data_IF_504632339586
#
_entry.id   IF_504632339586
#
_cell.length_a   1.000
_cell.length_b   1.000
_cell.length_c   1.000
_cell.angle_alpha   90.00
_cell.angle_beta   90.00
_cell.angle_gamma   90.00
#
_symmetry.space_group_name_H-M   'P 1'
#
loop_
_entity.id
_entity.type
_entity.pdbx_description
1 polymer ?
#
# COMPACT_ATOMS: atom_id res chain seq x y z
N UNK A 1 -34.53 -19.11 11.17
CA UNK A 1 -32.73 -19.02 11.73
C UNK A 1 -31.86 -20.01 11.26
N UNK A 2 -32.57 -21.45 11.31
CA UNK A 2 -31.60 -22.67 11.44
C UNK A 2 -31.64 -22.90 9.66
N UNK A 3 -32.79 -23.09 9.09
CA UNK A 3 -32.82 -23.26 7.54
C UNK A 3 -31.93 -22.72 6.41
N UNK A 4 -32.09 -21.00 6.85
CA UNK A 4 -31.74 -19.56 5.91
C UNK A 4 -29.83 -20.01 5.92
N UNK A 5 -29.86 -20.01 6.86
CA UNK A 5 -28.35 -20.03 7.67
C UNK A 5 -27.82 -21.61 6.68
N UNK A 6 -28.72 -22.32 6.07
CA UNK A 6 -27.85 -23.65 5.49
C UNK A 6 -28.16 -23.57 4.41
N UNK A 7 -28.99 -22.29 3.49
CA UNK A 7 -29.55 -22.29 2.30
C UNK A 7 -28.07 -21.73 1.55
N UNK A 8 -27.48 -20.21 1.97
CA UNK A 8 -26.24 -19.38 1.44
C UNK A 8 -25.18 -20.14 1.60
N UNK A 9 -25.14 -20.79 2.88
CA UNK A 9 -24.01 -22.12 2.86
C UNK A 9 -23.67 -23.12 1.49
N UNK A 10 -24.92 -23.31 1.15
CA UNK A 10 -24.69 -24.03 0.08
C UNK A 10 -24.43 -23.54 -1.53
N UNK A 11 -25.17 -22.42 -1.71
CA UNK A 11 -24.70 -21.35 -2.98
C UNK A 11 -23.85 -20.39 -2.89
N UNK A 12 -22.80 -20.10 -2.14
CA UNK A 12 -21.66 -19.70 -1.70
C UNK A 12 -20.53 -20.84 -2.58
N UNK A 13 -19.53 -19.84 -3.08
CA UNK A 13 -18.32 -20.41 -3.19
C UNK A 13 -17.87 -20.93 -1.64
N UNK A 14 -16.92 -21.93 -2.24
CA UNK A 14 -16.38 -22.71 -1.47
C UNK A 14 -15.49 -22.36 -0.78
N UNK A 15 -14.59 -21.23 -1.34
CA UNK A 15 -13.38 -20.32 -0.43
C UNK A 15 -13.74 -19.04 -0.10
N UNK A 16 -15.24 -18.51 -0.15
CA UNK A 16 -16.16 -17.39 0.41
C UNK A 16 -16.41 -18.06 2.08
N UNK A 17 -16.93 -19.08 1.46
CA UNK A 17 -17.50 -19.84 2.75
C UNK A 17 -16.57 -20.38 3.79
N UNK A 18 -14.97 -20.03 3.65
CA UNK A 18 -14.23 -20.49 4.66
C UNK A 18 -13.74 -19.97 6.16
N UNK A 19 -14.32 -20.71 6.76
CA UNK A 19 -13.92 -19.76 8.34
C UNK A 19 -12.37 -18.90 8.45
N UNK A 20 -11.44 -19.56 8.09
CA UNK A 20 -10.29 -18.79 7.24
C UNK A 20 -10.07 -17.41 6.89
N UNK A 21 -11.57 -17.47 6.23
CA UNK A 21 -11.34 -16.05 5.10
C UNK A 21 -12.20 -14.70 6.21
N UNK A 22 -11.27 -13.99 7.42
CA UNK A 22 -12.21 -13.19 7.92
C UNK A 22 -12.14 -11.75 7.45
N UNK A 23 -12.74 -11.28 7.99
CA UNK A 23 -13.38 -9.44 7.59
C UNK A 23 -13.68 -8.56 8.37
N UNK A 24 -13.04 -7.53 8.83
CA UNK A 24 -13.56 -6.53 9.95
C UNK A 24 -15.24 -6.84 9.47
N UNK A 25 -15.84 -5.92 10.49
CA UNK A 25 -17.27 -5.65 10.39
C UNK A 25 -17.52 -3.97 10.69
N UNK A 26 -17.39 -3.84 9.45
CA UNK A 26 -17.36 -2.73 9.01
C UNK A 26 -18.48 -1.49 9.73
N UNK A 27 -19.46 -1.92 9.86
CA UNK A 27 -20.79 -1.57 10.93
C UNK A 27 -20.20 -1.50 12.28
N UNK A 28 -18.94 -1.71 12.58
CA UNK A 28 -19.15 -1.49 14.15
C UNK A 28 -17.96 -0.73 14.26
N UNK A 29 -17.36 -0.30 12.98
CA UNK A 29 -16.14 0.65 13.05
C UNK A 29 -16.37 1.98 13.71
N UNK A 30 -15.51 2.29 14.93
CA UNK A 30 -15.43 3.38 15.40
C UNK A 30 -14.59 4.61 14.53
N UNK A 31 -15.47 6.15 14.62
CA UNK A 31 -15.21 7.04 13.75
C UNK A 31 -13.84 7.49 14.89
N UNK A 32 -12.84 8.15 14.21
CA UNK A 32 -11.77 8.69 14.16
C UNK A 32 -11.64 10.08 15.18
N UNK A 33 -11.36 10.54 15.98
CA UNK A 33 -11.16 11.24 16.75
C UNK A 33 -10.54 12.84 15.90
N UNK A 34 -11.47 13.88 15.40
CA UNK A 34 -10.86 14.56 14.64
C UNK A 34 -9.84 15.87 15.43
N UNK A 35 -10.38 15.53 16.70
CA UNK A 35 -9.47 16.64 17.50
C UNK A 35 -7.66 15.39 17.76
N UNK A 36 -7.39 14.29 17.16
CA UNK A 36 -6.05 13.61 17.18
C UNK A 36 -5.72 13.72 15.66
N UNK A 37 -3.98 14.01 16.19
CA UNK A 37 -3.52 13.28 14.98
C UNK A 37 -3.84 12.31 14.31
N UNK A 38 -3.90 11.84 12.96
CA UNK A 38 -4.52 10.45 12.08
C UNK A 38 -3.11 10.26 11.89
N UNK A 39 -2.25 9.48 12.61
CA UNK A 39 -1.28 9.18 12.02
C UNK A 39 -0.89 7.01 11.95
N UNK A 40 -2.25 6.72 11.62
CA UNK A 40 -2.64 5.27 11.55
C UNK A 40 -2.39 4.55 10.47
N UNK A 41 -3.17 4.80 9.32
CA UNK A 41 -3.45 4.41 8.14
C UNK A 41 -1.99 4.93 7.03
N UNK A 42 -1.32 5.45 7.20
CA UNK A 42 -0.03 5.88 6.31
C UNK A 42 -1.13 7.21 5.44
N UNK A 43 -1.64 7.75 5.82
CA UNK A 43 -2.33 8.87 4.74
C UNK A 43 -1.31 9.84 4.50
N UNK A 44 -1.05 11.11 3.26
CA UNK A 44 -0.07 12.00 3.71
C UNK A 44 -0.85 13.10 4.62
N UNK A 45 -0.15 13.67 5.55
CA UNK A 45 -0.66 14.58 6.17
C UNK A 45 0.43 16.02 6.52
N UNK A 46 0.83 16.38 5.00
CA UNK A 46 1.25 17.20 4.37
C UNK A 46 0.34 18.82 4.41
N UNK A 47 0.55 19.90 4.93
CA UNK A 47 -0.38 21.03 4.96
C UNK A 47 -0.88 21.14 3.65
N UNK A 48 0.56 21.87 2.73
CA UNK A 48 0.75 22.69 1.85
C UNK A 48 -0.35 21.49 0.84
N UNK A 49 -0.08 20.34 0.44
CA UNK A 49 -0.63 19.08 -0.36
C UNK A 49 -2.09 19.19 -0.03
N UNK A 50 -2.63 19.20 0.70
CA UNK A 50 -3.76 19.43 1.62
C UNK A 50 -4.63 20.71 1.16
N UNK A 51 -3.78 21.91 1.36
CA UNK A 51 -4.23 23.10 0.48
C UNK A 51 -4.31 23.26 -0.82
N UNK A 52 -3.66 22.96 -1.56
CA UNK A 52 -3.70 22.28 -2.61
C UNK A 52 -4.49 21.33 -3.42
N UNK A 53 -5.06 20.44 -2.99
CA UNK A 53 -6.57 19.39 -2.72
C UNK A 53 -7.39 20.39 -2.75
N UNK A 54 -7.77 21.36 -1.33
CA UNK A 54 -8.78 21.96 -1.10
C UNK A 54 -9.34 22.87 -2.77
N UNK A 55 -8.31 23.93 -2.53
CA UNK A 55 -8.63 24.81 -3.57
C UNK A 55 -8.91 23.77 -5.55
N UNK A 56 -8.10 23.09 -5.41
CA UNK A 56 -8.46 22.27 -6.48
C UNK A 56 -10.45 21.31 -6.44
N UNK A 57 -10.34 20.90 -5.74
CA UNK A 57 -11.93 20.91 -5.13
C UNK A 57 -12.55 21.81 -5.38
N UNK A 58 -12.71 22.70 -4.66
CA UNK A 58 -13.29 24.11 -4.46
C UNK A 58 -13.90 24.82 -6.13
N UNK A 59 -12.58 24.21 -6.97
CA UNK A 59 -13.27 24.31 -8.52
C UNK A 59 -13.65 23.49 -9.51
N UNK A 60 -13.67 21.84 -8.57
CA UNK A 60 -14.76 20.98 -9.86
C UNK A 60 -16.03 21.80 -10.11
N UNK A 61 -16.32 21.18 -11.33
CA UNK A 61 -17.58 21.81 -11.88
C UNK A 61 -18.90 20.69 -11.31
N UNK A 62 -20.00 21.42 -10.79
CA UNK A 62 -21.11 20.69 -9.81
C UNK A 62 -21.57 19.42 -11.01
N UNK A 63 -21.31 19.25 -12.15
CA UNK A 63 -21.64 18.32 -13.17
C UNK A 63 -20.87 17.14 -12.70
N UNK A 64 -19.82 17.36 -12.48
CA UNK A 64 -19.39 15.70 -11.71
C UNK A 64 -20.19 15.13 -10.88
N UNK A 65 -21.16 15.43 -10.28
CA UNK A 65 -21.56 15.29 -9.26
C UNK A 65 -22.84 14.44 -9.44
N UNK A 66 -23.41 14.62 -10.99
CA UNK A 66 -24.71 13.77 -11.73
C UNK A 66 -24.15 13.55 -13.20
N UNK A 67 -23.28 13.21 -13.35
CA UNK A 67 -22.41 12.63 -14.98
C UNK A 67 -21.41 11.60 -14.49
N UNK A 68 -21.63 10.30 -15.06
CA UNK A 68 -20.55 9.53 -14.96
C UNK A 68 -18.72 10.01 -15.44
N UNK A 69 -18.01 9.29 -15.30
CA UNK A 69 -16.62 10.01 -15.76
C UNK A 69 -16.32 9.58 -17.23
N UNK A 70 -15.73 10.45 -17.67
CA UNK A 70 -14.68 10.76 -18.87
C UNK A 70 -13.32 10.79 -18.92
N UNK A 71 -13.22 9.34 -18.86
CA UNK A 71 -11.77 8.96 -18.57
C UNK A 71 -10.44 9.48 -19.30
N UNK A 72 -10.55 9.58 -20.84
CA UNK A 72 -9.57 10.35 -21.87
C UNK A 72 -8.38 10.64 -21.65
N UNK A 73 -8.52 11.69 -20.97
CA UNK A 73 -7.95 12.87 -20.44
C UNK A 73 -6.88 12.41 -19.44
N UNK A 74 -7.59 12.20 -18.02
CA UNK A 74 -7.14 11.05 -16.63
C UNK A 74 -5.95 10.20 -17.25
N UNK A 75 -6.22 9.10 -17.84
CA UNK A 75 -5.74 7.99 -18.78
C UNK A 75 -4.17 8.70 -19.39
N UNK A 76 -4.29 9.69 -20.09
CA UNK A 76 -3.27 10.18 -21.02
C UNK A 76 -2.54 11.23 -20.45
N UNK A 77 -2.91 11.52 -19.70
CA UNK A 77 -2.45 12.28 -18.51
C UNK A 77 -1.44 11.75 -17.49
N UNK A 78 -2.14 10.42 -17.10
CA UNK A 78 -1.41 9.72 -16.35
C UNK A 78 0.03 8.80 -16.50
N UNK A 79 -0.58 8.46 -18.24
CA UNK A 79 0.79 7.28 -19.21
C UNK A 79 1.81 8.68 -19.25
N UNK A 80 1.84 9.55 -19.28
CA UNK A 80 2.66 11.16 -19.78
C UNK A 80 3.00 10.65 -18.63
N UNK A 81 2.75 10.96 -17.18
CA UNK A 81 3.53 11.00 -15.81
C UNK A 81 4.32 9.71 -15.67
N UNK A 82 3.98 8.48 -16.19
CA UNK A 82 4.31 7.59 -15.53
C UNK A 82 5.81 7.41 -16.54
N UNK A 83 5.27 7.93 -17.72
CA UNK A 83 6.11 7.48 -19.12
C UNK A 83 6.10 6.41 -19.57
N UNK A 84 4.63 5.94 -20.09
CA UNK A 84 4.28 4.87 -20.75
C UNK A 84 2.70 5.11 -21.81
N UNK A 85 3.10 3.75 -22.46
CA UNK A 85 1.79 3.93 -24.02
C UNK A 85 0.45 4.18 -22.89
N UNK A 86 -0.83 5.01 -23.50
CA UNK A 86 -2.03 4.59 -22.47
C UNK A 86 -2.32 3.59 -22.00
N UNK A 87 -1.97 2.65 -23.18
CA UNK A 87 -2.38 0.95 -23.15
C UNK A 87 -2.11 0.15 -22.27
N UNK A 88 -0.84 0.90 -21.71
CA UNK A 88 0.09 -0.09 -20.79
C UNK A 88 -0.75 0.32 -19.01
N UNK A 89 -1.43 1.05 -19.19
CA UNK A 89 -1.93 1.80 -17.95
C UNK A 89 -3.97 1.33 -17.88
N UNK A 90 -4.06 0.67 -16.38
CA UNK A 90 -5.31 0.80 -16.20
C UNK A 90 -5.58 1.32 -14.67
N UNK A 91 -6.86 2.30 -15.10
CA UNK A 91 -7.20 2.69 -13.51
C UNK A 91 -8.09 2.14 -13.31
N UNK A 92 -8.26 2.07 -11.24
CA UNK A 92 -8.30 1.23 -10.53
C UNK A 92 -8.76 2.11 -9.29
N UNK A 93 -9.85 1.59 -8.49
CA UNK A 93 -10.24 2.07 -7.03
C UNK A 93 -9.42 1.93 -6.33
N UNK A 94 -8.22 2.51 -6.47
CA UNK A 94 -6.85 2.53 -5.56
C UNK A 94 -6.15 1.30 -6.20
N UNK A 95 -5.06 1.21 -5.31
CA UNK A 95 -4.36 0.08 -6.33
C UNK A 95 -4.38 -1.36 -5.28
N UNK A 96 -5.38 -1.21 -4.29
CA UNK A 96 -6.01 -2.19 -4.13
C UNK A 96 -7.19 -3.01 -4.86
N UNK A 97 -7.46 -2.12 -5.66
CA UNK A 97 -8.31 -2.55 -6.88
C UNK A 97 -7.46 -3.03 -8.23
N UNK A 98 -6.66 -2.61 -8.24
CA UNK A 98 -5.50 -3.28 -9.36
C UNK A 98 -4.73 -4.77 -8.57
N UNK A 99 -4.41 -4.50 -7.50
CA UNK A 99 -4.43 -5.98 -7.23
C UNK A 99 -5.15 -7.11 -7.18
N UNK A 100 -6.43 -6.48 -6.72
CA UNK A 100 -7.87 -7.78 -7.19
C UNK A 100 -8.01 -7.88 -8.30
N UNK A 101 -7.60 -7.09 -9.43
CA UNK A 101 -8.07 -7.53 -10.93
C UNK A 101 -6.70 -8.30 -11.22
N UNK A 102 -5.60 -8.77 -10.68
CA UNK A 102 -5.07 -9.46 -11.13
C UNK A 102 -5.34 -11.16 -10.54
N UNK A 103 -6.12 -11.09 -9.34
CA UNK A 103 -6.65 -12.25 -8.97
C UNK A 103 -7.70 -12.89 -9.58
N UNK A 104 -8.67 -11.69 -10.13
CA UNK A 104 -9.86 -11.97 -11.02
C UNK A 104 -9.34 -12.51 -12.78
N UNK A 105 -8.05 -11.49 -12.78
CA UNK A 105 -7.86 -12.56 -14.45
C UNK A 105 -7.04 -13.74 -14.24
N UNK A 106 -6.51 -14.28 -13.46
CA UNK A 106 -5.22 -15.16 -13.69
C UNK A 106 -5.47 -16.52 -12.40
N UNK A 107 -6.37 -16.15 -11.30
CA UNK A 107 -6.21 -17.01 -9.91
C UNK A 107 -7.11 -17.52 -10.19
N UNK A 108 -7.04 -19.45 -10.36
CA UNK A 108 -8.07 -20.38 -10.17
C UNK A 108 -8.18 -20.63 -8.79
N UNK A 109 -9.17 -21.69 -8.59
CA UNK A 109 -8.86 -22.39 -7.25
C UNK A 109 -7.97 -22.98 -7.11
N UNK A 110 -7.17 -23.26 -5.91
CA UNK A 110 -5.97 -24.45 -5.62
C UNK A 110 -4.75 -23.96 -6.57
N UNK A 111 -4.68 -22.62 -6.96
CA UNK A 111 -3.43 -21.70 -7.31
C UNK A 111 -2.41 -21.54 -6.45
N UNK A 112 -1.10 -21.27 -6.53
CA UNK A 112 -0.16 -21.03 -5.45
C UNK A 112 0.22 -19.50 -5.63
N UNK A 113 -0.18 -18.72 -4.66
CA UNK A 113 0.09 -17.70 -4.57
C UNK A 113 1.20 -16.98 -3.37
N UNK A 114 2.44 -16.79 -3.88
CA UNK A 114 3.70 -15.98 -3.06
C UNK A 114 3.45 -14.60 -2.74
N UNK A 115 3.96 -14.59 -1.38
CA UNK A 115 3.89 -12.78 -0.77
C UNK A 115 4.47 -13.24 0.14
N UNK A 116 5.23 -11.99 0.17
CA UNK A 116 5.91 -11.76 1.64
C UNK A 116 4.88 -11.35 3.14
N UNK A 117 5.57 -11.77 4.02
CA UNK A 117 4.57 -12.00 5.59
C UNK A 117 5.68 -11.31 6.96
N UNK A 118 5.25 -10.54 7.25
CA UNK A 118 3.78 -9.76 7.13
C UNK A 118 3.79 -9.33 5.98
N UNK A 119 3.08 -8.42 5.32
CA UNK A 119 2.54 -7.16 3.90
C UNK A 119 1.15 -6.26 3.98
N UNK A 120 1.17 -6.29 3.45
CA UNK A 120 -0.06 -5.42 3.06
C UNK A 120 -1.23 -6.78 2.67
N UNK A 121 -2.11 -6.95 3.60
CA UNK A 121 -3.01 -7.37 4.08
C UNK A 121 -4.28 -8.25 3.24
N UNK A 122 -3.79 -7.12 1.80
CA UNK A 122 -5.05 -7.79 1.25
C UNK A 122 -4.64 -8.99 -0.33
N UNK A 123 -3.18 -9.70 0.09
CA UNK A 123 -2.39 -10.78 -0.62
C UNK A 123 -3.32 -11.27 0.18
N UNK A 124 -3.04 -11.81 1.31
CA UNK A 124 -3.52 -13.13 1.48
C UNK A 124 -5.23 -13.31 1.99
N UNK A 125 -5.74 -12.27 1.76
CA UNK A 125 -7.08 -11.88 1.82
C UNK A 125 -7.57 -12.59 0.40
N UNK A 126 -7.06 -11.99 -0.52
CA UNK A 126 -7.37 -12.34 -2.28
C UNK A 126 -6.97 -13.41 -2.47
N UNK A 127 -5.94 -14.24 -1.89
CA UNK A 127 -5.16 -15.50 -2.17
C UNK A 127 -6.69 -16.54 -1.48
N UNK A 128 -6.93 -16.17 -0.25
CA UNK A 128 -8.11 -17.16 0.24
C UNK A 128 -9.28 -17.21 -0.39
N UNK A 129 -10.09 -15.46 -0.91
CA UNK A 129 -11.06 -15.33 -1.38
C UNK A 129 -11.57 -15.89 -2.68
N UNK A 130 -10.64 -16.08 -3.63
CA UNK A 130 -9.88 -16.41 -4.88
C UNK A 130 -10.24 -18.26 -4.65
N UNK A 131 -9.86 -18.81 -3.52
CA UNK A 131 -10.01 -19.96 -3.18
C UNK A 131 -8.29 -20.82 -3.43
N UNK A 132 -7.11 -19.68 -4.01
CA UNK A 132 -5.63 -19.78 -3.57
C UNK A 132 -5.30 -20.56 -2.42
N UNK A 133 -3.63 -21.23 -2.92
CA UNK A 133 -2.92 -21.36 -1.51
C UNK A 133 -1.74 -20.39 -1.66
N UNK A 134 -2.01 -19.85 -0.13
CA UNK A 134 -0.83 -18.98 0.08
C UNK A 134 0.56 -19.52 0.42
N UNK A 135 1.43 -19.02 -0.33
CA UNK A 135 3.26 -19.19 0.17
C UNK A 135 3.68 -18.09 0.57
N UNK A 136 3.46 -17.99 2.13
CA UNK A 136 3.98 -16.93 2.42
C UNK A 136 5.82 -16.78 2.55
N UNK A 137 6.45 -15.69 2.36
CA UNK A 137 7.45 -15.11 2.44
C UNK A 137 8.13 -14.94 3.58
N UNK A 138 8.42 -15.44 4.35
CA UNK A 138 8.64 -15.03 5.98
C UNK A 138 9.60 -14.00 6.30
N UNK A 139 9.65 -13.07 6.35
CA UNK A 139 10.56 -11.77 7.14
C UNK A 139 11.21 -12.35 8.57
N UNK A 140 12.78 -12.47 8.88
CA UNK A 140 12.94 -12.90 9.91
C UNK A 140 13.16 -11.24 10.83
N UNK A 141 13.49 -11.42 12.35
CA UNK A 141 14.21 -10.40 12.73
C UNK A 141 15.25 -10.15 12.47
N UNK A 142 16.22 -9.15 12.32
CA UNK A 142 17.27 -9.05 12.45
C UNK A 142 17.72 -7.83 13.12
N UNK A 143 19.26 -7.12 13.06
CA UNK A 143 19.55 -6.25 13.98
C UNK A 143 19.09 -5.06 13.75
N UNK A 144 18.87 -4.59 12.62
CA UNK A 144 18.46 -3.37 11.45
C UNK A 144 17.19 -3.32 11.30
N UNK A 145 16.13 -4.50 11.68
CA UNK A 145 14.91 -4.21 11.02
C UNK A 145 14.72 -5.66 10.35
N UNK A 146 13.24 -6.19 10.25
CA UNK A 146 12.90 -7.23 9.38
C UNK A 146 14.44 -7.03 8.28
N UNK A 147 14.70 -8.41 7.74
CA UNK A 147 15.27 -9.12 7.29
C UNK A 147 14.62 -10.14 6.53
N UNK A 148 14.38 -10.30 4.93
CA UNK A 148 14.41 -11.17 3.81
C UNK A 148 14.97 -11.30 2.76
N UNK A 149 15.86 -12.52 2.24
CA UNK A 149 16.53 -13.07 1.82
C UNK A 149 16.44 -13.29 0.56
N UNK A 150 17.03 -12.71 -0.60
CA UNK A 150 16.61 -12.73 -1.84
C UNK A 150 16.53 -14.13 -2.35
N UNK A 151 17.36 -14.92 -2.22
CA UNK A 151 17.73 -16.57 -2.22
C UNK A 151 16.48 -17.15 -1.61
N UNK A 152 15.60 -17.16 -0.82
CA UNK A 152 13.91 -17.31 -0.37
C UNK A 152 13.51 -17.63 -1.43
N UNK A 153 13.42 -16.57 -2.12
CA UNK A 153 12.33 -16.09 -3.03
C UNK A 153 12.38 -16.57 -3.94
N UNK A 154 14.23 -16.52 -4.61
CA UNK A 154 14.47 -17.46 -5.79
C UNK A 154 14.34 -19.32 -5.75
N UNK A 155 14.45 -19.26 -4.56
CA UNK A 155 14.37 -20.99 -4.28
C UNK A 155 12.46 -21.12 -4.41
N UNK A 156 12.01 -20.24 -3.77
CA UNK A 156 10.28 -20.43 -4.01
C UNK A 156 9.87 -20.66 -5.77
N UNK A 157 10.52 -19.77 -5.82
CA UNK A 157 10.44 -19.33 -7.81
C UNK A 157 10.58 -20.76 -8.88
N UNK A 158 11.79 -21.72 -7.92
CA UNK A 158 12.60 -22.39 -8.77
C UNK A 158 11.51 -23.65 -8.47
N UNK A 159 11.25 -23.94 -7.57
CA UNK A 159 11.25 -25.15 -6.35
C UNK A 159 9.35 -25.58 -6.70
N UNK A 160 8.61 -23.99 -6.40
CA UNK A 160 7.32 -24.48 -6.36
C UNK A 160 6.61 -23.63 -7.03
N UNK A 161 6.98 -22.66 -8.18
CA UNK A 161 6.56 -22.08 -9.58
C UNK A 161 5.27 -21.23 -9.06
N UNK A 162 4.83 -20.40 -8.13
CA UNK A 162 3.88 -19.96 -7.67
C UNK A 162 3.08 -19.45 -9.29
N UNK A 163 1.96 -19.74 -9.21
CA UNK A 163 0.96 -18.65 -10.60
C UNK A 163 1.36 -17.05 -10.42
N UNK A 164 1.55 -16.75 -9.39
CA UNK A 164 1.78 -15.41 -8.98
C UNK A 164 2.48 -14.92 -7.60
N UNK A 165 3.49 -13.60 -8.04
CA UNK A 165 4.42 -13.49 -6.66
C UNK A 165 4.25 -12.22 -6.66
N UNK A 166 3.73 -11.57 -5.02
CA UNK A 166 2.86 -10.29 -4.89
C UNK A 166 4.36 -9.94 -3.90
N UNK A 167 4.72 -8.93 -4.56
CA UNK A 167 5.90 -8.19 -3.52
C UNK A 167 5.16 -6.90 -3.38
N UNK A 168 5.16 -6.13 -2.40
CA UNK A 168 4.95 -4.54 -2.02
C UNK A 168 6.87 -4.15 -2.33
N UNK A 169 6.90 -2.85 -2.55
CA UNK A 169 7.96 -3.05 -2.91
C UNK A 169 8.27 -1.08 -2.74
N UNK A 170 8.09 -0.15 -1.69
CA UNK A 170 8.31 -0.48 -0.02
C UNK A 170 7.39 -1.52 -0.06
N UNK A 171 7.79 -2.39 1.20
CA UNK A 171 6.59 -3.57 1.83
C UNK A 171 6.46 -2.64 3.16
N UNK A 172 4.87 -2.72 3.17
CA UNK A 172 3.68 -2.76 4.28
C UNK A 172 3.47 -3.80 4.87
N UNK A 173 3.80 -4.06 6.00
CA UNK A 173 4.20 -2.97 7.49
C UNK A 173 5.84 -3.01 7.33
N UNK A 174 6.70 -3.43 6.69
CA UNK A 174 8.21 -3.50 7.24
C UNK A 174 8.78 -2.18 6.78
N UNK A 175 8.66 -1.58 5.77
CA UNK A 175 9.20 -0.45 5.35
C UNK A 175 10.47 -0.64 4.94
N UNK A 176 10.73 -2.39 3.96
CA UNK A 176 11.91 -2.70 3.86
C UNK A 176 11.53 -2.48 2.11
N UNK A 177 12.96 -2.52 1.46
CA UNK A 177 12.87 -2.26 0.07
C UNK A 177 14.13 -4.18 -0.56
N UNK A 178 13.85 -4.31 -1.97
CA UNK A 178 14.48 -4.77 -2.28
C UNK A 178 15.53 -3.96 -3.34
N UNK A 179 17.00 -4.23 -3.69
CA UNK A 179 17.62 -3.38 -4.58
C UNK A 179 17.19 -3.86 -5.48
N UNK A 180 17.79 -2.58 -6.91
CA UNK A 180 17.44 -3.07 -8.26
C UNK A 180 18.05 -4.26 -8.66
N UNK A 181 19.35 -4.81 -8.18
CA UNK A 181 19.80 -5.97 -8.75
C UNK A 181 18.80 -7.20 -8.18
N UNK A 182 18.31 -6.95 -6.96
CA UNK A 182 17.69 -8.37 -6.52
C UNK A 182 16.57 -8.17 -7.17
N UNK A 183 15.59 -7.33 -7.69
CA UNK A 183 14.53 -7.54 -8.04
C UNK A 183 14.39 -7.94 -9.98
N UNK A 184 15.50 -7.58 -10.72
CA UNK A 184 16.31 -8.24 -11.83
C UNK A 184 15.94 -9.75 -11.37
N UNK A 185 17.27 -10.02 -10.16
CA UNK A 185 17.41 -11.57 -10.48
C UNK A 185 15.90 -12.32 -10.28
N UNK A 186 14.85 -11.25 -9.47
CA UNK A 186 13.59 -12.17 -8.91
C UNK A 186 12.57 -12.20 -10.09
N UNK A 187 12.64 -11.21 -11.01
CA UNK A 187 12.17 -10.68 -12.55
C UNK A 187 12.52 -11.70 -13.70
N UNK A 188 13.81 -12.15 -13.24
CA UNK A 188 14.42 -13.04 -14.44
C UNK A 188 14.19 -14.81 -14.38
N UNK A 189 14.30 -14.78 -12.61
CA UNK A 189 13.92 -16.19 -12.26
C UNK A 189 12.20 -16.69 -12.00
N UNK A 190 11.84 -15.46 -12.28
CA UNK A 190 10.07 -15.27 -12.42
C UNK A 190 9.78 -15.87 -13.71
N UNK A 191 10.11 -15.33 -14.59
CA UNK A 191 9.93 -15.05 -16.24
C UNK A 191 10.31 -16.82 -16.79
N UNK A 192 11.49 -16.97 -16.56
CA UNK A 192 12.08 -18.33 -16.67
C UNK A 192 11.30 -19.44 -15.64
N UNK A 193 10.48 -19.15 -14.68
CA UNK A 193 9.77 -20.07 -14.18
C UNK A 193 8.26 -19.87 -14.45
N UNK A 194 8.04 -19.07 -15.42
CA UNK A 194 6.47 -18.84 -15.77
C UNK A 194 5.39 -18.55 -14.95
N UNK A 195 6.15 -17.24 -14.09
CA UNK A 195 5.30 -16.87 -12.88
C UNK A 195 5.32 -15.22 -13.15
N UNK A 196 3.82 -15.06 -12.77
CA UNK A 196 3.25 -13.53 -12.74
C UNK A 196 4.03 -12.93 -11.73
N UNK A 197 3.99 -11.96 -11.85
CA UNK A 197 5.08 -10.75 -10.58
C UNK A 197 4.24 -9.79 -10.93
N UNK A 198 4.04 -9.25 -9.41
CA UNK A 198 3.01 -8.13 -9.05
C UNK A 198 4.27 -7.49 -7.95
N UNK A 199 4.39 -5.69 -8.22
CA UNK A 199 4.95 -5.02 -7.90
C UNK A 199 4.08 -3.96 -7.21
N UNK A 200 3.79 -3.90 -5.64
CA UNK A 200 2.94 -2.84 -5.57
C UNK A 200 3.99 -1.76 -4.91
N UNK A 201 4.15 -0.39 -5.60
CA UNK A 201 4.66 0.68 -5.34
C UNK A 201 3.54 1.60 -5.19
N UNK A 202 2.73 1.16 -4.37
CA UNK A 202 1.99 2.04 -3.20
C UNK A 202 2.88 3.49 -2.58
N UNK A 203 3.95 3.15 -2.41
CA UNK A 203 4.86 4.02 -1.46
C UNK A 203 5.69 4.79 -2.54
N UNK A 204 5.53 4.47 -3.65
CA UNK A 204 6.01 5.52 -4.65
C UNK A 204 5.60 6.96 -4.76
N UNK A 205 6.85 7.70 -4.41
CA UNK A 205 8.14 7.89 -4.73
C UNK A 205 9.09 8.34 -4.03
N UNK A 206 8.50 7.72 -2.37
CA UNK A 206 8.63 8.01 -1.27
C UNK A 206 10.35 6.85 -1.39
N UNK A 207 10.30 5.79 -2.18
CA UNK A 207 11.24 5.31 -2.41
C UNK A 207 11.54 5.70 -4.16
N UNK A 208 12.24 6.05 -4.40
CA UNK A 208 13.02 6.64 -5.84
C UNK A 208 12.86 5.73 -6.80
N UNK A 209 12.85 4.49 -6.85
CA UNK A 209 13.45 3.25 -7.22
C UNK A 209 12.10 2.45 -7.77
N UNK A 210 11.79 2.61 -9.28
CA UNK A 210 10.61 2.22 -9.70
C UNK A 210 10.92 0.73 -10.89
N UNK A 211 10.12 -0.51 -10.92
CA UNK A 211 10.57 -1.23 -12.10
C UNK A 211 9.72 -1.07 -12.87
N UNK A 212 8.46 -0.26 -12.80
CA UNK A 212 8.13 0.68 -14.18
C UNK A 212 8.68 0.69 -15.58
N UNK A 213 9.52 0.96 -16.16
CA UNK A 213 10.79 1.03 -16.70
C UNK A 213 10.90 -0.11 -17.25
N UNK A 214 10.73 -1.52 -16.26
CA UNK A 214 11.15 -2.58 -16.82
C UNK A 214 9.70 -3.56 -17.87
N UNK A 215 8.49 -2.77 -17.42
CA UNK A 215 7.76 -4.05 -17.71
C UNK A 215 7.87 -4.24 -19.46
N UNK A 216 8.39 -3.81 -20.14
CA UNK A 216 7.99 -4.03 -21.78
C UNK A 216 9.59 -5.00 -21.92
N UNK A 217 10.47 -5.71 -20.80
CA UNK A 217 11.76 -6.65 -20.60
C UNK A 217 11.22 -7.96 -19.96
N UNK A 218 10.03 -7.42 -19.40
CA UNK A 218 9.16 -8.29 -18.19
C UNK A 218 8.07 -8.52 -18.62
N UNK A 219 7.07 -9.49 -19.41
CA UNK A 219 5.86 -9.49 -19.63
C UNK A 219 5.18 -9.93 -18.89
N UNK A 220 5.65 -10.91 -17.79
CA UNK A 220 4.81 -11.01 -16.65
C UNK A 220 5.01 -10.12 -15.52
N UNK A 221 5.24 -8.83 -15.85
CA UNK A 221 5.26 -7.99 -14.48
C UNK A 221 4.37 -6.84 -14.70
N UNK A 222 3.55 -6.74 -13.89
CA UNK A 222 2.34 -5.85 -13.45
C UNK A 222 3.25 -4.68 -12.61
N UNK A 223 2.76 -3.43 -12.27
CA UNK A 223 3.40 -2.76 -10.99
C UNK A 223 1.97 -2.14 -10.78
N UNK A 224 1.63 -1.69 -9.57
CA UNK A 224 0.30 -1.47 -9.17
C UNK A 224 0.50 0.02 -8.02
N UNK A 225 0.41 0.93 -8.40
CA UNK A 225 0.37 2.40 -7.70
C UNK A 225 -1.04 3.26 -7.58
N UNK A 226 -0.45 3.68 -6.83
CA UNK A 226 -2.17 4.80 -5.96
C UNK A 226 -1.97 6.14 -5.95
N UNK A 227 -2.56 6.91 -5.69
CA UNK A 227 -2.99 8.06 -5.49
C UNK A 227 -3.01 8.40 -3.86
N UNK A 228 -3.30 7.70 -3.47
CA UNK A 228 -3.34 7.58 -1.49
C UNK A 228 -2.85 7.73 -0.65
N UNK A 229 -1.28 7.61 -1.67
CA UNK A 229 0.08 8.06 -0.15
C UNK A 229 0.26 9.48 -1.21
N UNK A 230 1.56 9.24 -1.51
CA UNK A 230 1.95 10.64 -2.26
C UNK A 230 1.47 11.71 -2.47
N UNK A 231 0.40 11.21 -3.31
CA UNK A 231 -0.66 12.38 -3.97
C UNK A 231 -1.85 12.62 -2.89
N UNK A 232 -1.28 12.44 -1.46
CA UNK A 232 -2.29 12.63 -0.49
C UNK A 232 -4.05 13.01 -0.95
N UNK A 233 -4.63 12.31 -1.64
CA UNK A 233 -6.00 12.50 -2.14
C UNK A 233 -6.42 10.66 -2.06
N UNK A 234 -6.27 10.10 -0.62
CA UNK A 234 -6.61 8.83 -0.21
C UNK A 234 -8.32 8.30 -0.55
N UNK A 235 -8.88 9.40 -0.04
CA UNK A 235 -10.38 9.91 -0.13
C UNK A 235 -11.20 9.22 -1.84
N UNK A 236 -10.15 10.05 -2.73
CA UNK A 236 -10.43 9.87 -3.78
C UNK A 236 -10.77 8.41 -4.73
N UNK A 237 -10.09 7.34 -4.03
CA UNK A 237 -9.76 6.19 -4.22
C UNK A 237 -9.74 5.86 -5.64
N UNK A 238 -8.48 6.36 -5.99
CA UNK A 238 -8.32 6.51 -7.77
C UNK A 238 -6.36 6.03 -7.33
N UNK A 239 -6.31 4.65 -8.23
CA UNK A 239 -4.90 4.05 -8.35
C UNK A 239 -4.73 3.57 -10.35
N UNK A 240 -3.98 3.06 -10.13
CA UNK A 240 -3.74 2.44 -11.24
C UNK A 240 -2.66 0.94 -11.22
N UNK A 241 -2.66 0.02 -12.10
CA UNK A 241 -1.99 -0.63 -12.95
C UNK A 241 -1.14 -0.55 -14.18
N UNK A 242 0.11 -0.45 -14.09
CA UNK A 242 0.95 -0.73 -15.13
C UNK A 242 1.59 -1.86 -15.96
N UNK A 243 2.01 -2.38 -16.90
CA UNK A 243 1.94 -3.50 -17.18
C UNK A 243 2.17 -3.69 -19.12
N UNK A 244 3.20 -4.41 -19.82
CA UNK A 244 2.83 -4.71 -21.01
C UNK A 244 1.73 -4.85 -21.64
N UNK A 245 1.39 -4.22 -22.74
CA UNK A 245 0.63 -4.37 -23.15
C UNK A 245 -0.81 -5.72 -23.14
N UNK A 246 -0.37 -6.64 -23.65
CA UNK A 246 -1.10 -7.78 -23.48
C UNK A 246 -1.49 -8.48 -22.18
N UNK A 247 -0.73 -7.97 -21.13
CA UNK A 247 -0.81 -8.18 -19.89
C UNK A 247 -1.83 -6.96 -19.75
N UNK A 248 -1.95 -5.99 -19.30
CA UNK A 248 -3.03 -4.64 -19.44
C UNK A 248 -4.25 -4.90 -20.16
N UNK A 249 -4.45 -5.87 -21.14
CA UNK A 249 -5.50 -5.83 -22.00
C UNK A 249 -6.61 -6.94 -21.18
N UNK A 250 -5.37 -8.13 -20.72
CA UNK A 250 -5.93 -9.09 -19.80
C UNK A 250 -6.96 -8.27 -18.68
N UNK A 251 -5.88 -7.61 -18.12
CA UNK A 251 -6.27 -6.74 -16.68
C UNK A 251 -7.87 -5.74 -16.89
N UNK A 252 -7.89 -5.08 -18.44
CA UNK A 252 -8.59 -4.43 -19.15
C UNK A 252 -9.90 -5.05 -19.09
N UNK A 253 -10.38 -6.82 -19.53
CA UNK A 253 -11.25 -7.61 -19.37
C UNK A 253 -12.26 -7.39 -18.14
N UNK A 254 -11.57 -7.74 -17.32
CA UNK A 254 -11.72 -7.76 -15.47
C UNK A 254 -12.39 -6.48 -14.99
N UNK A 255 -12.25 -5.12 -15.78
CA UNK A 255 -12.79 -4.14 -15.05
C UNK A 255 -13.98 -4.16 -15.20
N UNK A 256 -14.59 -2.97 -14.01
CA UNK A 256 -16.10 -3.06 -14.22
C UNK A 256 -16.21 -1.45 -15.37
N UNK A 257 -17.46 -1.32 -15.68
CA UNK A 257 -17.66 -0.20 -16.81
C UNK A 257 -17.17 1.33 -16.23
N UNK A 258 -17.25 1.30 -15.09
CA UNK A 258 -16.79 2.52 -14.29
C UNK A 258 -15.95 2.13 -13.01
N UNK A 259 -14.68 2.31 -13.10
CA UNK A 259 -13.58 1.70 -12.09
C UNK A 259 -13.46 3.04 -10.73
N UNK A 260 -13.81 3.77 -11.49
CA UNK A 260 -13.79 5.01 -10.57
C UNK A 260 -14.52 6.01 -10.45
N UNK A 261 -14.84 6.58 -9.44
CA UNK A 261 -15.68 7.93 -9.41
C UNK A 261 -15.69 8.93 -10.00
N UNK A 262 -16.44 9.95 -10.77
CA UNK A 262 -16.14 10.91 -11.27
C UNK A 262 -15.71 11.81 -10.41
N UNK A 263 -15.81 12.48 -9.53
CA UNK A 263 -14.81 12.89 -8.54
C UNK A 263 -13.33 12.94 -8.50
N UNK A 264 -13.41 12.12 -7.86
CA UNK A 264 -11.95 11.20 -7.92
C UNK A 264 -10.82 11.20 -9.04
N UNK A 265 -11.73 10.90 -10.08
CA UNK A 265 -10.96 10.88 -11.42
C UNK A 265 -10.79 12.50 -11.86
N UNK A 266 -11.99 13.14 -11.83
CA UNK A 266 -11.24 15.09 -11.59
C UNK A 266 -10.39 15.17 -11.33
N UNK A 267 -10.12 15.13 -9.90
CA UNK A 267 -9.10 15.29 -8.69
C UNK A 267 -7.53 14.96 -9.26
N UNK A 268 -7.87 13.72 -9.36
CA UNK A 268 -6.55 13.34 -9.74
C UNK A 268 -5.87 13.58 -11.33
N UNK A 269 -6.71 13.80 -12.11
CA UNK A 269 -6.51 14.47 -13.40
C UNK A 269 -5.88 15.48 -13.17
N UNK A 270 -6.36 17.08 -12.16
CA UNK A 270 -5.80 18.17 -11.83
C UNK A 270 -4.75 17.91 -11.06
N UNK A 271 -4.18 16.87 -10.02
CA UNK A 271 -3.49 16.95 -9.20
C UNK A 271 -1.63 16.17 -10.15
N UNK A 272 -2.33 15.67 -11.00
CA UNK A 272 -0.88 15.30 -12.10
C UNK A 272 -0.44 16.78 -12.53
N UNK A 273 -1.26 17.88 -12.44
CA UNK A 273 -0.65 18.97 -13.08
C UNK A 273 0.19 19.65 -12.72
N UNK A 274 0.42 19.21 -11.20
CA UNK A 274 1.52 19.58 -9.78
C UNK A 274 2.03 18.65 -9.35
N UNK A 275 2.94 17.65 -9.94
CA UNK A 275 4.00 16.94 -9.73
C UNK A 275 5.06 17.17 -8.46
N UNK A 276 5.59 18.60 -8.65
CA UNK A 276 6.11 18.89 -8.03
C UNK A 276 6.43 19.48 -6.59
N UNK A 277 4.50 19.60 -6.41
CA UNK A 277 3.70 19.80 -4.92
C UNK A 277 4.09 18.56 -4.22
N UNK A 278 3.57 16.89 -4.74
CA UNK A 278 3.38 16.10 -4.81
C UNK A 278 5.10 15.81 -3.83
N UNK A 279 6.05 16.18 -4.93
CA UNK A 279 7.18 15.59 -4.27
C UNK A 279 7.94 16.80 -3.05
N UNK A 280 7.78 17.99 -3.31
CA UNK A 280 7.82 18.26 -1.71
C UNK A 280 7.10 18.10 -0.56
N UNK A 281 5.85 17.76 -0.87
CA UNK A 281 5.45 16.90 0.47
C UNK A 281 6.24 15.70 0.53
N UNK A 282 6.51 15.04 -0.44
CA UNK A 282 6.75 13.79 0.20
C UNK A 282 8.93 14.24 1.13
N UNK A 283 8.99 15.48 0.33
CA UNK A 283 10.27 15.76 1.21
C UNK A 283 10.25 15.81 2.55
N UNK A 284 8.87 16.89 2.91
CA UNK A 284 9.24 17.04 4.22
C UNK A 284 8.53 16.16 5.07
N UNK A 285 7.90 15.29 4.70
CA UNK A 285 7.44 13.60 5.27
C UNK A 285 8.41 13.05 4.98
N UNK A 286 9.37 13.20 4.33
CA UNK A 286 10.77 12.76 4.71
C UNK A 286 11.45 13.43 6.22
N UNK A 287 11.43 14.60 5.78
CA UNK A 287 12.24 15.23 6.85
C UNK A 287 11.50 14.82 8.32
N UNK A 288 10.29 14.25 8.54
CA UNK A 288 9.76 15.03 9.45
C UNK A 288 9.97 13.47 10.28
N UNK A 289 9.85 12.22 9.70
CA UNK A 289 10.72 11.10 9.83
C UNK A 289 11.77 11.11 9.86
N UNK A 290 12.98 12.07 9.50
CA UNK A 290 14.02 11.96 9.94
C UNK A 290 14.16 12.88 10.97
N UNK A 291 13.49 13.99 11.68
CA UNK A 291 13.57 14.62 12.91
C UNK A 291 13.27 13.11 13.71
N UNK A 292 11.93 13.06 13.81
CA UNK A 292 11.22 11.76 14.75
C UNK A 292 12.07 10.61 14.92
N UNK A 293 12.70 10.11 13.90
CA UNK A 293 13.79 8.82 14.17
C UNK A 293 15.34 9.45 14.98
N UNK A 294 15.56 10.60 15.11
CA UNK A 294 16.50 11.28 15.61
C UNK A 294 16.34 11.79 17.21
N UNK A 295 15.21 12.76 17.98
CA UNK A 295 14.56 12.70 18.79
C UNK A 295 14.62 11.26 19.38
N UNK A 296 13.71 10.10 18.82
CA UNK A 296 13.57 8.60 19.58
C UNK A 296 14.49 8.14 20.07
N UNK A 297 16.08 8.55 18.96
CA UNK A 297 17.55 8.05 19.72
C UNK A 297 17.99 8.49 20.32
N UNK A 298 17.72 9.81 20.53
CA UNK A 298 18.23 10.56 21.46
C UNK A 298 17.56 10.49 23.14
N UNK A 299 16.29 9.90 23.09
CA UNK A 299 15.93 9.08 24.22
C UNK A 299 16.00 7.65 24.76
N UNK A 300 16.84 6.96 23.95
CA UNK A 300 17.72 5.79 23.50
C UNK A 300 16.54 4.43 23.24
N UNK A 301 15.49 5.20 22.45
CA UNK A 301 14.55 4.44 21.60
C UNK A 301 15.22 3.75 20.11
N UNK A 302 14.96 3.10 20.01
CA UNK A 302 15.60 1.98 18.94
C UNK A 302 14.71 2.15 17.62
N UNK A 303 14.73 2.71 16.61
CA UNK A 303 13.60 3.12 15.34
C UNK A 303 13.96 2.40 13.78
N UNK A 304 13.47 2.39 13.32
CA UNK A 304 13.43 1.90 12.10
C UNK A 304 13.29 2.90 10.95
N UNK A 305 14.00 3.19 9.96
CA UNK A 305 13.93 3.96 8.93
C UNK A 305 12.92 3.21 8.05
N UNK A 306 11.95 3.73 7.09
CA UNK A 306 11.15 3.03 6.50
C UNK A 306 11.00 4.06 4.88
N UNK A 307 11.43 3.02 4.01
CA UNK A 307 11.37 3.76 2.50
C UNK A 307 10.04 3.95 2.61
N UNK A 308 8.92 3.41 3.11
CA UNK A 308 7.43 4.11 2.69
C UNK A 308 7.12 5.55 3.84
N UNK A 309 5.94 5.62 3.47
CA UNK A 309 5.45 7.03 4.38
C UNK A 309 5.32 6.59 5.84
N UNK A 310 6.03 6.16 6.82
CA UNK A 310 6.07 5.37 7.90
C UNK A 310 7.23 5.20 8.39
N UNK A 311 6.88 4.86 9.88
CA UNK A 311 8.55 5.26 10.41
C UNK A 311 7.96 3.92 11.57
N UNK A 312 8.78 3.40 12.50
CA UNK A 312 9.00 2.56 13.69
C UNK A 312 9.76 2.96 14.75
N UNK A 313 9.18 2.81 16.16
CA UNK A 313 9.85 3.02 17.23
C UNK A 313 9.66 1.57 18.05
N UNK A 314 10.31 1.10 18.67
CA UNK A 314 10.49 0.19 19.75
C UNK A 314 10.58 0.97 21.02
N UNK A 315 9.72 0.84 21.89
CA UNK A 315 9.71 1.50 23.09
C UNK A 315 10.17 1.27 24.40
N UNK A 316 10.39 -0.28 24.26
CA UNK A 316 10.85 -1.38 25.09
C UNK A 316 9.86 -1.28 26.40
N UNK A 317 10.89 -1.31 27.50
CA UNK A 317 10.07 -0.84 29.07
C UNK A 317 9.17 0.27 29.28
N UNK A 318 9.28 1.20 28.46
CA UNK A 318 8.52 2.46 28.58
C UNK A 318 7.04 2.14 27.74
N UNK A 319 7.13 1.44 26.99
CA UNK A 319 6.13 1.11 25.85
C UNK A 319 4.05 2.24 26.67
N UNK A 320 4.32 1.07 27.91
CA UNK A 320 2.87 1.24 28.43
C UNK A 320 2.88 3.30 28.88
N UNK A 321 3.56 3.76 29.52
CA UNK A 321 3.65 5.22 29.74
C UNK A 321 3.54 5.81 28.60
N UNK A 322 4.46 5.81 27.60
CA UNK A 322 4.36 6.23 25.82
C UNK A 322 2.93 6.01 25.64
N UNK A 323 2.58 5.23 25.75
CA UNK A 323 1.17 5.09 24.78
C UNK A 323 0.24 5.54 25.58
N UNK A 324 -0.24 5.68 26.99
CA UNK A 324 -1.10 6.41 28.00
C UNK A 324 -0.47 7.97 27.41
N UNK A 325 0.66 8.51 27.65
CA UNK A 325 1.14 9.60 27.32
C UNK A 325 0.45 10.29 25.51
N UNK A 326 0.64 9.41 24.58
CA UNK A 326 0.06 9.96 23.42
C UNK A 326 -1.60 9.44 23.30
N UNK A 327 -2.06 8.82 23.90
CA UNK A 327 -3.75 8.73 24.11
C UNK A 327 -4.16 10.13 23.46
N UNK A 328 -4.21 11.36 24.16
CA UNK A 328 -4.87 12.64 23.90
C UNK A 328 -4.27 13.46 22.94
N UNK A 329 -3.36 12.56 21.93
CA UNK A 329 -2.36 13.63 21.05
C UNK A 329 -2.38 13.06 19.45
N UNK A 330 -2.40 11.66 19.95
CA UNK A 330 -1.98 10.95 18.29
C UNK A 330 -2.69 9.84 17.93
N UNK A 331 -3.03 9.06 16.86
CA UNK A 331 -3.90 7.77 16.84
C UNK A 331 -2.50 7.10 15.86
N UNK A 332 -2.08 6.02 16.09
CA UNK A 332 -1.16 5.37 15.62
C UNK A 332 -1.60 3.91 16.10
N UNK A 333 -0.40 2.91 15.48
CA UNK A 333 -0.20 1.83 15.55
C UNK A 333 0.76 1.34 16.53
N UNK A 334 -0.05 0.68 17.56
CA UNK A 334 0.73 0.45 19.05
C UNK A 334 1.21 -1.05 19.07
N UNK A 335 2.52 -1.17 19.17
CA UNK A 335 2.76 -2.67 19.74
C UNK A 335 2.40 -3.98 18.60
N UNK A 336 3.15 -3.47 17.75
CA UNK A 336 2.86 -5.05 17.07
C UNK A 336 3.25 -6.05 17.70
N UNK A 337 2.81 -7.27 17.93
CA UNK A 337 2.24 -8.18 18.98
C UNK A 337 3.28 -9.51 18.52
N UNK A 338 3.54 -9.67 17.56
CA UNK A 338 4.30 -10.44 16.71
C UNK A 338 5.20 -10.35 15.30
N UNK A 339 6.01 -11.19 15.15
CA UNK A 339 7.03 -11.69 14.17
C UNK A 339 7.57 -10.59 14.15
N UNK A 340 8.74 -10.00 12.83
CA UNK A 340 9.58 -9.53 12.81
C UNK A 340 9.70 -7.95 13.05
N UNK A 341 8.28 -7.44 13.86
CA UNK A 341 8.44 -6.45 14.36
C UNK A 341 7.59 -6.15 15.95
N UNK A 342 7.79 -7.58 15.89
CA UNK A 342 7.32 -7.45 17.36
C UNK A 342 7.98 -6.41 18.42
N UNK A 343 7.03 -5.78 19.49
CA UNK A 343 6.70 -4.63 20.14
C UNK A 343 7.29 -3.29 19.30
N UNK A 344 7.51 -2.98 17.97
CA UNK A 344 7.42 -1.75 17.53
C UNK A 344 5.91 -1.17 17.33
N UNK A 345 6.09 0.21 17.55
CA UNK A 345 4.76 0.93 17.25
C UNK A 345 5.26 1.58 16.09
N UNK A 346 4.50 1.77 14.86
CA UNK A 346 4.06 2.36 13.50
C UNK A 346 3.64 3.59 13.74
N UNK A 347 4.29 4.53 13.18
CA UNK A 347 3.87 6.22 13.10
C UNK A 347 3.39 6.06 11.45
N UNK A 348 2.60 6.80 10.62
CA UNK A 348 2.85 7.44 9.40
C UNK A 348 3.33 8.66 9.09
N UNK A 349 4.22 9.11 8.36
CA UNK A 349 5.34 10.00 8.26
C UNK A 349 3.80 11.64 8.12
N UNK A 350 4.97 12.74 8.70
CA UNK A 350 4.21 13.71 8.84
C UNK A 350 5.29 14.90 9.10
N UNK A 351 4.91 16.22 8.47
CA UNK A 351 6.32 17.15 8.91
C UNK A 351 6.49 17.24 10.38
N UNK A 352 7.82 18.06 10.14
CA UNK A 352 8.32 17.60 12.12
C UNK A 352 7.65 18.77 12.66
N UNK A 353 6.46 19.75 12.47
CA UNK A 353 6.15 20.56 13.82
C UNK A 353 4.73 19.66 14.05
N UNK A 354 4.42 18.50 13.21
CA UNK A 354 3.26 17.49 13.32
C UNK A 354 3.99 16.51 14.58
N UNK A 355 5.09 16.12 14.38
CA UNK A 355 6.12 15.54 15.26
C UNK A 355 6.23 16.09 16.64
N UNK A 356 6.95 17.20 16.74
CA UNK A 356 7.30 18.23 17.64
C UNK A 356 6.15 17.65 19.13
N UNK A 357 5.26 17.80 19.15
CA UNK A 357 4.23 17.28 20.26
C UNK A 357 4.00 16.31 20.48
N UNK A 358 4.09 15.24 19.74
CA UNK A 358 4.24 13.91 19.86
C UNK A 358 5.90 13.69 20.58
N UNK A 359 6.86 14.11 20.20
CA UNK A 359 7.82 13.84 20.81
C UNK A 359 8.22 14.84 22.17
N UNK A 360 7.33 15.46 21.90
CA UNK A 360 7.69 16.22 23.22
C UNK A 360 6.67 15.57 24.76
N UNK A 361 5.27 15.20 23.90
CA UNK A 361 4.65 14.12 25.20
C UNK A 361 5.62 12.77 25.57
N UNK A 362 6.31 11.87 24.51
CA UNK A 362 7.02 10.73 24.31
C UNK A 362 7.94 11.61 25.67
N UNK A 363 8.74 12.35 25.37
CA UNK A 363 9.84 13.19 26.57
C UNK A 363 9.46 13.48 27.91
N UNK A 364 8.79 13.71 28.07
CA UNK A 364 7.78 14.19 28.95
C UNK A 364 7.16 12.45 30.10
N UNK A 365 7.01 12.15 29.47
CA UNK A 365 6.55 10.61 29.86
C UNK A 365 8.08 9.40 30.10
N UNK A 366 9.23 10.00 29.87
CA UNK A 366 10.27 8.98 30.06
C UNK A 366 11.52 9.67 30.45
N UNK A 367 11.05 10.83 31.12
CA UNK A 367 12.13 12.09 32.24
C UNK A 367 11.73 11.30 33.42
#
# INVERSE_FOLDING_TARGET
MSQEKHLFSKLARASVRSEKLTRPRWSEAAARDEMLMWLDKNENSDPELHGLTERLLKTLPMSLAYTYPELGKLYHKLARWVGVDVNQVVLTAGSDGAIRSVFEAFIDPGDLVAHTAPTFAMYPVYTQMYGATALPLSYQAGAKGPELGVASILDCLRSKKPKLLCLPNPDSPTGTVFEPSELRAILDQALSSGVLVLIDEAYHPFYPISVVEWIDSYPNLMVARTFAKAWGIAGARVGYAVAGRDLADLIHKVRPMYEVGTIGAALAERMLDFPEAMQAAVDRLNAGKTYFLTEMERLGFSGLRSHGNFCHVAFGTAAEKVHQALKPVVLYRRDTPDGCLRGYSRFSAAPEEQFEPIVAAIQRAVS
#
